data_IF_009376576965
#
_entry.id   IF_009376576965
#
_cell.length_a   1.000
_cell.length_b   1.000
_cell.length_c   1.000
_cell.angle_alpha   90.00
_cell.angle_beta   90.00
_cell.angle_gamma   90.00
#
_symmetry.space_group_name_H-M   'P 1'
#
loop_
_entity.id
_entity.type
_entity.pdbx_description
1 polymer ?
#
# COMPACT_ATOMS: atom_id res chain seq x y z
N UNK A 1 16.82 -22.42 -24.46
CA UNK A 1 17.51 -20.97 -24.64
C UNK A 1 15.95 -19.71 -24.57
N UNK A 2 14.87 -20.28 -24.75
CA UNK A 2 13.70 -19.89 -24.70
C UNK A 2 13.47 -19.04 -23.39
N UNK A 3 14.09 -19.02 -22.66
CA UNK A 3 14.12 -18.85 -20.90
C UNK A 3 13.82 -17.66 -21.11
N UNK A 4 14.50 -17.06 -21.68
CA UNK A 4 15.38 -15.50 -21.82
C UNK A 4 14.15 -14.72 -22.38
N UNK A 5 13.01 -15.24 -23.16
CA UNK A 5 12.14 -14.37 -23.62
C UNK A 5 11.39 -14.21 -22.42
N UNK A 6 10.91 -12.69 -22.25
CA UNK A 6 9.56 -12.57 -21.47
C UNK A 6 10.05 -10.77 -20.70
N UNK A 7 9.41 -10.57 -19.95
CA UNK A 7 9.32 -8.95 -19.43
C UNK A 7 10.18 -9.27 -18.12
N UNK A 8 11.06 -8.88 -17.83
CA UNK A 8 11.99 -8.51 -16.65
C UNK A 8 11.96 -7.19 -15.80
N UNK A 9 11.74 -7.53 -14.19
CA UNK A 9 12.39 -6.19 -13.46
C UNK A 9 13.91 -6.44 -13.70
N UNK A 10 14.50 -5.38 -13.26
CA UNK A 10 15.77 -5.47 -12.73
C UNK A 10 16.31 -4.73 -11.63
N UNK A 11 16.83 -5.74 -11.03
CA UNK A 11 17.66 -5.01 -9.61
C UNK A 11 19.10 -4.82 -9.83
N UNK A 12 19.41 -3.64 -8.96
CA UNK A 12 20.81 -3.07 -8.85
C UNK A 12 21.29 -4.26 -7.94
N UNK A 13 22.72 -5.05 -8.16
CA UNK A 13 23.31 -6.09 -7.12
C UNK A 13 24.44 -4.87 -7.04
N UNK A 14 25.50 -4.69 -7.54
CA UNK A 14 26.43 -4.00 -7.12
C UNK A 14 26.89 -2.57 -8.56
N UNK A 15 27.80 -1.92 -8.28
CA UNK A 15 29.13 -1.25 -9.10
C UNK A 15 28.09 0.39 -9.37
N UNK A 16 28.48 0.79 -10.22
CA UNK A 16 28.14 2.57 -10.18
C UNK A 16 26.86 2.97 -11.15
N UNK A 17 25.86 1.41 -10.98
CA UNK A 17 24.44 1.69 -12.20
C UNK A 17 23.51 2.41 -11.11
N UNK A 18 23.12 3.61 -11.89
CA UNK A 18 21.69 4.43 -11.39
C UNK A 18 20.73 3.56 -10.35
N UNK A 19 20.05 4.12 -9.58
CA UNK A 19 19.04 3.38 -9.18
C UNK A 19 18.08 3.33 -9.95
N UNK A 20 17.64 1.28 -9.93
CA UNK A 20 17.36 0.99 -11.18
C UNK A 20 15.40 0.71 -11.22
N UNK A 21 15.14 1.11 -10.25
CA UNK A 21 13.71 1.52 -9.47
C UNK A 21 12.61 1.80 -10.23
N UNK A 22 11.99 0.67 -11.14
CA UNK A 22 11.01 0.64 -11.90
C UNK A 22 11.64 0.35 -13.74
N UNK A 23 12.84 -0.12 -13.34
CA UNK A 23 13.82 -0.22 -15.13
C UNK A 23 13.30 -1.45 -15.29
N UNK A 24 12.62 -1.53 -16.43
CA UNK A 24 12.25 -2.93 -17.34
C UNK A 24 13.10 -3.67 -18.44
N UNK A 25 13.44 -4.72 -18.74
CA UNK A 25 13.62 -5.40 -19.49
C UNK A 25 12.65 -5.92 -20.94
N UNK A 26 12.23 -5.73 -21.37
CA UNK A 26 11.44 -6.76 -22.67
C UNK A 26 12.40 -7.47 -23.51
N UNK A 27 12.46 -8.79 -23.92
CA UNK A 27 12.63 -9.36 -24.71
C UNK A 27 12.20 -10.27 -25.43
N UNK A 28 11.88 -10.09 -26.72
CA UNK A 28 11.22 -10.84 -27.68
C UNK A 28 11.33 -12.33 -27.65
N UNK A 29 10.43 -12.92 -28.66
CA UNK A 29 11.06 -14.32 -29.08
C UNK A 29 12.55 -14.42 -29.43
N UNK A 30 12.65 -15.64 -29.34
CA UNK A 30 13.89 -15.99 -29.92
C UNK A 30 14.45 -17.00 -30.59
N UNK A 31 15.07 -16.63 -32.01
CA UNK A 31 14.91 -17.65 -32.86
C UNK A 31 16.64 -18.20 -33.14
N UNK A 32 16.91 -19.07 -32.61
CA UNK A 32 18.33 -19.50 -33.05
C UNK A 32 19.46 -19.00 -31.72
N UNK A 33 18.66 -18.21 -30.54
CA UNK A 33 19.39 -17.48 -29.79
C UNK A 33 19.85 -15.77 -29.78
N UNK A 34 18.82 -15.40 -31.21
CA UNK A 34 18.72 -14.38 -31.92
C UNK A 34 17.46 -13.66 -31.85
N UNK A 35 16.83 -12.51 -31.42
CA UNK A 35 16.17 -12.29 -31.22
C UNK A 35 16.70 -10.15 -31.07
N UNK A 36 15.20 -9.83 -30.41
CA UNK A 36 15.47 -8.56 -30.03
C UNK A 36 14.59 -7.78 -28.91
N UNK A 37 15.07 -6.47 -28.29
CA UNK A 37 14.06 -6.47 -26.83
C UNK A 37 14.11 -4.56 -26.95
N UNK A 38 13.89 -4.13 -25.39
CA UNK A 38 14.03 -2.96 -24.73
C UNK A 38 14.54 -3.05 -23.42
N UNK A 39 14.78 -1.83 -22.99
CA UNK A 39 14.92 -1.28 -21.77
C UNK A 39 14.01 -0.15 -21.28
N UNK A 40 13.43 -0.32 -20.75
CA UNK A 40 12.57 1.01 -20.22
C UNK A 40 12.67 1.34 -19.22
N UNK A 41 12.82 2.37 -18.64
CA UNK A 41 12.56 3.92 -17.30
C UNK A 41 12.07 4.64 -17.42
N UNK A 42 10.79 4.84 -17.14
CA UNK A 42 10.39 5.44 -17.23
C UNK A 42 9.84 5.91 -18.64
N UNK A 43 9.82 7.11 -19.23
CA UNK A 43 9.69 7.60 -20.63
C UNK A 43 10.92 7.21 -21.39
N UNK A 44 11.94 6.95 -20.84
CA UNK A 44 13.63 6.28 -21.27
C UNK A 44 13.39 4.83 -21.82
N UNK A 45 13.64 4.41 -23.59
CA UNK A 45 13.90 3.56 -24.24
C UNK A 45 14.89 2.85 -24.80
N UNK A 46 15.19 2.34 -24.33
CA UNK A 46 16.59 1.79 -24.83
C UNK A 46 16.56 0.20 -25.81
N UNK A 47 16.21 0.72 -26.95
CA UNK A 47 16.33 -0.88 -27.77
C UNK A 47 17.90 -1.95 -27.72
N UNK A 48 17.88 -2.59 -28.13
CA UNK A 48 18.59 -4.21 -28.15
C UNK A 48 18.48 -5.36 -29.16
N UNK A 49 19.37 -5.68 -29.47
CA UNK A 49 19.75 -6.73 -30.20
C UNK A 49 20.10 -8.14 -29.18
N UNK A 50 19.76 -9.41 -29.32
CA UNK A 50 20.29 -10.00 -28.24
C UNK A 50 20.62 -11.26 -29.40
N UNK A 51 21.84 -11.83 -28.63
CA UNK A 51 22.59 -12.16 -28.98
C UNK A 51 23.30 -13.60 -28.11
N UNK A 52 22.71 -14.48 -28.29
CA UNK A 52 22.76 -16.09 -27.42
C UNK A 52 22.75 -15.32 -25.61
N UNK A 53 23.48 -14.97 -25.08
CA UNK A 53 23.37 -14.30 -23.78
C UNK A 53 23.53 -12.94 -23.75
N UNK A 54 24.05 -11.74 -24.94
CA UNK A 54 24.22 -11.16 -24.90
C UNK A 54 22.91 -9.86 -25.05
N UNK A 55 23.05 -8.43 -24.92
CA UNK A 55 21.88 -7.39 -24.84
C UNK A 55 22.73 -6.04 -25.44
N UNK A 56 22.90 -6.65 -26.76
CA UNK A 56 23.91 -5.35 -27.39
C UNK A 56 22.68 -3.78 -27.94
N UNK A 57 22.91 -3.37 -27.25
CA UNK A 57 22.38 -1.89 -27.53
C UNK A 57 22.72 -1.40 -28.38
N UNK A 58 21.05 -0.10 -29.36
CA UNK A 58 21.22 0.41 -30.27
C UNK A 58 21.81 1.56 -30.72
N UNK A 59 22.30 2.28 -30.96
CA UNK A 59 22.60 4.29 -31.36
C UNK A 59 20.89 4.60 -30.49
N UNK A 60 21.27 5.58 -29.50
CA UNK A 60 22.37 5.82 -29.39
C UNK A 60 23.52 4.98 -27.80
N UNK A 61 22.85 4.31 -27.65
CA UNK A 61 23.58 3.32 -26.18
C UNK A 61 24.61 2.41 -26.79
N UNK A 62 24.69 2.16 -28.18
CA UNK A 62 25.78 1.09 -28.63
C UNK A 62 26.97 0.99 -28.11
N UNK A 63 27.45 1.89 -27.53
CA UNK A 63 28.50 1.62 -26.43
C UNK A 63 28.42 0.48 -25.03
N UNK A 64 27.03 0.43 -24.86
CA UNK A 64 26.49 -0.27 -23.65
C UNK A 64 26.38 -1.96 -23.86
N UNK A 65 26.60 -3.07 -23.43
CA UNK A 65 26.44 -4.45 -23.59
C UNK A 65 26.30 -5.22 -22.35
N UNK A 66 25.05 -5.84 -22.31
CA UNK A 66 24.58 -6.46 -20.77
C UNK A 66 25.04 -8.16 -21.48
N UNK A 67 26.02 -8.57 -20.49
CA UNK A 67 25.57 -10.20 -20.36
C UNK A 67 25.22 -10.56 -19.41
N UNK A 68 24.18 -12.10 -19.84
CA UNK A 68 23.77 -12.31 -18.96
C UNK A 68 24.14 -14.16 -18.25
N UNK A 69 23.75 -14.66 -17.25
CA UNK A 69 23.98 -15.57 -17.10
C UNK A 69 23.01 -16.18 -16.36
N UNK A 70 22.25 -17.79 -16.58
CA UNK A 70 21.46 -18.10 -15.59
C UNK A 70 21.32 -18.22 -14.11
N UNK A 71 19.64 -18.36 -13.70
CA UNK A 71 20.46 -18.34 -12.05
C UNK A 71 18.85 -18.74 -11.89
N UNK A 72 18.64 -20.23 -11.80
CA UNK A 72 17.12 -20.88 -11.52
C UNK A 72 16.33 -19.81 -12.43
N UNK A 73 14.98 -19.65 -12.19
CA UNK A 73 13.90 -18.84 -12.88
C UNK A 73 14.32 -17.06 -13.09
N UNK A 74 15.72 -16.80 -12.90
CA UNK A 74 16.38 -15.22 -12.87
C UNK A 74 17.53 -15.48 -13.63
N UNK A 75 17.89 -14.08 -14.27
CA UNK A 75 19.74 -13.98 -14.68
C UNK A 75 20.33 -13.34 -13.88
N UNK A 76 21.84 -13.33 -13.79
CA UNK A 76 22.46 -12.63 -13.31
C UNK A 76 23.04 -11.08 -14.49
N UNK A 77 23.44 -10.49 -14.76
CA UNK A 77 23.68 -9.54 -15.20
C UNK A 77 24.89 -8.60 -15.07
N UNK A 78 25.35 -8.65 -16.03
CA UNK A 78 26.81 -7.57 -16.06
C UNK A 78 26.78 -6.86 -17.29
N UNK A 79 26.60 -5.39 -16.70
CA UNK A 79 26.75 -4.26 -17.46
C UNK A 79 27.99 -3.97 -17.97
N UNK A 80 28.13 -3.68 -19.26
CA UNK A 80 29.76 -3.38 -19.93
C UNK A 80 29.59 -2.05 -20.34
N UNK A 81 30.06 -1.27 -20.46
CA UNK A 81 30.32 0.53 -21.15
C UNK A 81 32.00 -0.10 -21.91
N UNK A 82 31.84 0.05 -23.55
CA UNK A 82 33.25 -0.06 -24.07
C UNK A 82 33.58 -1.35 -23.32
N UNK A 83 33.17 -2.30 -23.19
CA UNK A 83 33.63 -3.67 -22.72
C UNK A 83 34.04 -3.73 -21.70
N UNK A 84 33.81 -2.50 -20.87
CA UNK A 84 34.82 -2.69 -19.33
C UNK A 84 33.25 -2.39 -18.44
N UNK A 85 33.40 -3.77 -17.49
CA UNK A 85 31.98 -3.56 -16.22
C UNK A 85 31.97 -2.59 -15.54
N UNK A 86 31.05 -1.74 -14.82
CA UNK A 86 30.73 -1.32 -14.81
C UNK A 86 29.42 -1.22 -13.46
N UNK A 87 28.55 -2.21 -13.84
CA UNK A 87 28.22 -2.95 -12.56
C UNK A 87 27.46 -4.19 -12.61
N UNK A 88 26.75 -4.82 -11.95
CA UNK A 88 26.02 -5.89 -11.94
C UNK A 88 24.46 -5.70 -11.44
N UNK A 89 23.77 -6.15 -12.26
CA UNK A 89 22.21 -6.43 -12.07
C UNK A 89 21.58 -7.66 -11.88
N UNK A 90 20.63 -8.05 -11.64
CA UNK A 90 19.72 -9.43 -11.92
C UNK A 90 18.42 -9.03 -12.24
N UNK A 91 18.14 -9.61 -13.19
CA UNK A 91 16.49 -10.31 -13.80
C UNK A 91 15.57 -10.79 -12.68
N UNK A 92 14.65 -11.00 -12.36
CA UNK A 92 13.51 -10.86 -12.32
C UNK A 92 12.49 -11.31 -13.36
N UNK A 93 11.97 -12.34 -13.30
CA UNK A 93 10.79 -12.58 -14.31
C UNK A 93 9.77 -11.65 -13.50
N UNK A 94 9.35 -10.69 -14.39
CA UNK A 94 7.97 -9.72 -14.46
C UNK A 94 7.09 -11.17 -14.33
N UNK A 95 6.39 -11.90 -12.99
CA UNK A 95 5.10 -12.52 -13.45
C UNK A 95 3.99 -11.57 -13.79
N UNK A 96 3.76 -11.61 -14.72
CA UNK A 96 2.46 -10.65 -15.67
C UNK A 96 1.45 -10.91 -14.28
N UNK A 97 1.10 -9.94 -13.75
CA UNK A 97 -0.04 -10.07 -12.39
C UNK A 97 -1.35 -10.72 -13.38
N UNK A 98 -1.40 -11.19 -13.18
CA UNK A 98 -2.96 -11.88 -13.72
C UNK A 98 -3.40 -11.02 -13.32
N UNK A 99 -4.62 -10.99 -14.11
CA UNK A 99 -5.57 -9.79 -14.19
C UNK A 99 -6.23 -9.79 -13.00
N UNK A 100 -6.11 -9.03 -12.20
CA UNK A 100 -6.80 -9.13 -10.77
C UNK A 100 -7.83 -9.62 -11.06
N UNK A 101 -8.69 -10.07 -10.21
CA UNK A 101 -10.14 -10.79 -10.61
C UNK A 101 -10.97 -10.08 -9.58
N UNK A 102 -12.32 -9.67 -9.68
CA UNK A 102 -13.14 -9.05 -8.59
C UNK A 102 -12.91 -9.45 -7.18
N UNK A 103 -12.69 -10.86 -7.38
CA UNK A 103 -12.30 -12.04 -6.18
C UNK A 103 -11.20 -11.38 -5.43
N UNK A 104 -9.98 -10.97 -6.25
CA UNK A 104 -8.82 -10.92 -5.52
C UNK A 104 -8.80 -9.19 -5.19
N UNK A 105 -9.33 -8.46 -5.85
CA UNK A 105 -9.81 -7.37 -4.74
C UNK A 105 -10.16 -7.24 -3.81
N UNK A 106 -11.42 -8.04 -3.79
CA UNK A 106 -12.30 -8.36 -2.72
C UNK A 106 -11.28 -8.68 -1.24
N UNK A 107 -10.47 -9.02 -1.62
CA UNK A 107 -9.83 -10.04 -0.53
C UNK A 107 -8.90 -8.80 -0.29
N UNK A 108 -8.30 -8.09 -1.11
CA UNK A 108 -7.00 -7.29 -1.16
C UNK A 108 -8.06 -5.83 0.25
N UNK A 109 -9.09 -5.78 -0.23
CA UNK A 109 -10.00 -4.34 0.25
C UNK A 109 -10.44 -5.09 1.55
N UNK A 110 -10.69 -6.43 1.73
CA UNK A 110 -11.07 -7.10 3.60
C UNK A 110 -9.67 -7.02 4.01
N UNK A 111 -8.05 -7.39 3.77
CA UNK A 111 -7.19 -7.19 4.23
C UNK A 111 -6.93 -5.68 4.69
N UNK A 112 -6.80 -4.57 3.81
CA UNK A 112 -6.97 -3.27 3.79
C UNK A 112 -7.73 -2.71 5.03
N UNK A 113 -8.71 -3.14 5.25
CA UNK A 113 -9.90 -2.45 5.74
C UNK A 113 -9.48 -3.04 6.89
N UNK A 114 -9.00 -4.54 7.25
CA UNK A 114 -8.77 -4.83 8.99
C UNK A 114 -7.66 -3.78 9.30
N UNK A 115 -6.62 -3.88 8.17
CA UNK A 115 -5.63 -2.90 8.57
C UNK A 115 -5.80 -1.43 9.39
N UNK A 116 -6.85 -1.04 8.80
CA UNK A 116 -7.40 0.41 8.82
C UNK A 116 -8.01 0.21 10.50
N UNK A 117 -8.92 -0.73 10.67
CA UNK A 117 -9.62 -0.99 11.94
C UNK A 117 -8.37 -0.86 13.01
N UNK A 118 -7.82 -1.61 13.12
CA UNK A 118 -6.44 -2.32 13.89
C UNK A 118 -5.37 -0.75 13.99
N UNK A 119 -5.66 0.09 13.25
CA UNK A 119 -4.64 1.40 13.01
C UNK A 119 -5.69 2.89 14.00
N UNK A 120 -6.50 2.46 13.92
CA UNK A 120 -7.48 3.59 14.43
C UNK A 120 -7.88 3.23 16.15
N UNK A 121 -8.02 1.64 16.32
CA UNK A 121 -8.03 1.23 17.46
C UNK A 121 -7.14 2.17 18.09
N UNK A 122 -5.19 2.05 17.51
CA UNK A 122 -4.17 2.19 18.01
C UNK A 122 -4.32 3.87 18.26
N UNK A 123 -4.87 4.43 17.42
CA UNK A 123 -5.13 5.87 17.44
C UNK A 123 -5.99 6.06 18.62
N UNK A 124 -7.16 5.37 18.82
CA UNK A 124 -8.07 5.53 19.82
C UNK A 124 -7.69 5.46 21.54
N UNK A 125 -6.40 4.70 21.78
CA UNK A 125 -5.58 4.00 22.79
C UNK A 125 -4.84 5.57 23.06
N UNK A 126 -4.26 6.01 22.14
CA UNK A 126 -3.80 7.32 22.14
C UNK A 126 -4.14 8.30 22.77
N UNK A 127 -5.29 8.46 21.64
CA UNK A 127 -6.44 9.94 22.49
C UNK A 127 -7.31 9.54 23.94
N UNK A 128 -7.39 8.55 23.79
CA UNK A 128 -8.06 8.08 25.46
C UNK A 128 -6.64 8.41 26.77
N UNK A 129 -5.43 7.85 26.57
CA UNK A 129 -4.46 8.12 27.59
C UNK A 129 -4.46 9.66 27.56
N UNK A 130 -4.79 10.50 26.40
CA UNK A 130 -4.26 11.39 26.39
C UNK A 130 -5.34 12.66 26.69
N UNK A 131 -6.26 12.60 26.97
CA UNK A 131 -7.65 13.30 27.43
C UNK A 131 -7.91 13.05 29.38
N UNK A 132 -8.04 14.06 29.36
CA UNK A 132 -8.13 13.89 31.27
C UNK A 132 -10.10 14.07 31.18
N UNK A 133 -10.94 14.28 30.33
CA UNK A 133 -12.15 14.79 30.36
C UNK A 133 -13.06 13.15 30.46
N UNK A 134 -13.81 13.27 31.58
CA UNK A 134 -14.38 12.02 31.78
C UNK A 134 -15.88 11.13 30.12
N UNK A 135 -16.69 13.08 29.50
CA UNK A 135 -17.26 12.24 28.62
C UNK A 135 -16.44 11.58 27.49
N UNK A 136 -15.30 12.36 26.96
CA UNK A 136 -14.67 11.80 26.05
C UNK A 136 -14.13 11.01 25.50
N UNK A 137 -13.32 10.03 27.55
CA UNK A 137 -13.06 9.22 27.28
C UNK A 137 -14.02 7.95 27.24
N UNK A 138 -15.72 8.17 27.91
CA UNK A 138 -16.72 6.92 27.61
C UNK A 138 -16.68 6.94 26.04
N UNK A 139 -17.15 8.04 25.43
CA UNK A 139 -17.06 8.28 23.24
C UNK A 139 -16.31 7.32 23.11
N UNK A 140 -14.95 7.46 23.40
CA UNK A 140 -13.81 6.82 22.81
C UNK A 140 -13.68 5.50 22.81
N UNK A 141 -13.90 4.91 24.40
CA UNK A 141 -13.92 3.68 24.59
C UNK A 141 -15.34 2.80 24.08
N UNK A 142 -16.64 3.37 24.43
CA UNK A 142 -17.12 2.84 23.32
C UNK A 142 -17.31 2.81 21.97
N UNK A 143 -16.38 3.70 21.09
CA UNK A 143 -16.11 3.24 19.54
C UNK A 143 -15.06 2.29 19.49
N UNK A 144 -13.64 2.33 20.63
CA UNK A 144 -12.64 1.26 20.03
C UNK A 144 -13.42 -0.33 20.22
N UNK A 145 -14.51 -0.34 21.09
CA UNK A 145 -15.13 -1.99 21.25
C UNK A 145 -15.74 -1.63 19.70
N UNK A 146 -16.08 -0.67 19.42
CA UNK A 146 -17.32 -0.97 17.96
C UNK A 146 -16.21 -1.03 16.62
N UNK A 147 -15.11 -0.38 16.68
CA UNK A 147 -13.81 -0.64 15.94
C UNK A 147 -13.36 -2.18 16.12
N UNK A 148 -13.22 -3.04 17.44
CA UNK A 148 -13.08 -4.27 17.69
C UNK A 148 -14.09 -5.07 17.29
N UNK A 149 -15.16 -4.70 17.14
CA UNK A 149 -16.11 -5.40 16.04
C UNK A 149 -16.29 -5.18 14.80
N UNK A 150 -15.90 -4.38 14.51
CA UNK A 150 -15.87 -3.93 12.99
C UNK A 150 -14.68 -5.24 12.30
N UNK A 151 -13.11 -4.91 12.94
CA UNK A 151 -12.31 -6.08 12.73
C UNK A 151 -12.19 -7.30 12.64
N UNK A 152 -13.04 -7.93 13.86
CA UNK A 152 -13.26 -9.33 14.15
C UNK A 152 -14.36 -9.65 12.72
N UNK A 153 -15.40 -8.98 12.18
CA UNK A 153 -16.37 -9.11 11.25
C UNK A 153 -16.22 -9.31 9.61
N UNK A 154 -14.62 -8.55 9.67
CA UNK A 154 -14.20 -8.44 8.32
C UNK A 154 -13.32 -9.65 8.43
N UNK A 155 -12.64 -9.67 9.43
CA UNK A 155 -11.42 -11.16 9.81
C UNK A 155 -12.84 -12.42 9.47
N UNK A 156 -13.64 -12.43 9.90
CA UNK A 156 -14.41 -13.86 9.57
C UNK A 156 -15.15 -13.82 8.25
N UNK A 157 -15.06 -12.90 7.27
CA UNK A 157 -15.17 -12.65 5.70
C UNK A 157 -14.06 -13.00 5.45
N UNK A 158 -12.85 -12.64 5.64
CA UNK A 158 -11.36 -12.84 5.06
C UNK A 158 -11.47 -14.45 5.19
N UNK A 159 -11.75 -14.83 6.22
CA UNK A 159 -11.40 -16.25 6.62
C UNK A 159 -12.48 -17.32 5.70
N UNK A 160 -13.66 -16.76 5.75
CA UNK A 160 -14.42 -17.20 4.76
C UNK A 160 -14.37 -17.40 3.45
N UNK A 161 -13.33 -16.45 2.97
CA UNK A 161 -12.34 -16.16 1.26
C UNK A 161 -11.03 -17.66 1.33
N UNK A 162 -11.08 -18.05 2.16
CA UNK A 162 -9.93 -18.84 2.34
C UNK A 162 -8.73 -18.09 2.66
N UNK A 163 -8.84 -17.06 2.88
CA UNK A 163 -7.95 -16.04 2.75
C UNK A 163 -7.07 -15.73 4.65
N UNK A 164 -5.94 -15.09 4.73
CA UNK A 164 -5.74 -14.41 5.87
C UNK A 164 -5.28 -13.54 6.16
N UNK A 165 -5.12 -12.96 7.08
CA UNK A 165 -4.75 -11.62 7.02
C UNK A 165 -3.29 -11.01 7.10
N UNK A 166 -2.81 -10.31 6.33
CA UNK A 166 -1.53 -10.16 5.99
C UNK A 166 -0.46 -9.31 7.43
N UNK A 167 0.19 -10.28 7.43
CA UNK A 167 1.05 -9.82 8.46
C UNK A 167 2.26 -8.28 7.87
N UNK A 168 2.32 -8.32 6.66
CA UNK A 168 3.36 -7.66 6.18
C UNK A 168 2.87 -6.15 5.67
N UNK A 169 1.45 -6.25 5.76
CA UNK A 169 0.91 -4.64 4.95
C UNK A 169 0.90 -3.76 6.06
N UNK A 170 2.01 -3.04 6.51
CA UNK A 170 1.92 -1.81 7.01
C UNK A 170 1.13 -0.96 5.71
N UNK A 171 0.06 0.11 6.54
CA UNK A 171 -0.93 0.20 5.32
C UNK A 171 0.65 1.56 4.41
N UNK A 172 0.33 1.04 3.51
CA UNK A 172 0.51 1.89 2.34
C UNK A 172 -0.24 2.90 1.47
N UNK A 173 0.15 3.64 1.57
CA UNK A 173 -1.22 4.57 0.92
C UNK A 173 -1.97 5.70 1.65
N UNK A 174 -3.28 5.91 2.18
CA UNK A 174 -3.72 6.73 2.99
C UNK A 174 -4.10 6.28 4.73
N UNK A 175 -3.96 5.41 4.31
CA UNK A 175 -3.72 4.55 5.65
C UNK A 175 -2.49 4.79 6.58
N UNK A 176 -1.31 4.30 5.91
CA UNK A 176 0.11 4.96 6.13
C UNK A 176 -0.06 6.37 6.81
N UNK A 177 -0.77 7.49 5.74
CA UNK A 177 -0.51 8.49 6.54
C UNK A 177 -1.24 8.78 7.55
N UNK A 178 -2.48 8.44 8.13
CA UNK A 178 -3.12 7.92 9.32
C UNK A 178 -2.15 7.45 10.38
N UNK A 179 -1.55 6.11 10.01
CA UNK A 179 -0.44 5.64 11.19
C UNK A 179 0.64 6.39 11.07
N UNK A 180 0.76 7.57 10.42
CA UNK A 180 2.30 8.34 10.38
C UNK A 180 1.74 9.90 11.04
N UNK A 181 0.49 10.22 11.11
CA UNK A 181 -0.08 11.38 12.27
C UNK A 181 0.73 11.47 13.55
N UNK A 182 1.82 12.21 13.59
CA UNK A 182 2.13 12.09 14.86
C UNK A 182 1.15 12.13 16.01
N UNK A 183 1.10 11.18 16.70
CA UNK A 183 0.89 11.47 18.12
C UNK A 183 1.90 12.29 18.70
N UNK A 184 1.51 13.68 18.53
CA UNK A 184 2.07 14.37 19.18
C UNK A 184 1.79 14.87 20.61
N UNK A 185 2.31 13.28 21.60
CA UNK A 185 2.67 13.40 22.83
C UNK A 185 3.11 14.90 23.93
N UNK A 186 3.49 15.86 22.88
CA UNK A 186 4.55 16.43 23.92
C UNK A 186 3.53 18.34 22.85
N UNK A 187 2.45 17.81 22.60
CA UNK A 187 2.10 19.46 21.79
C UNK A 187 0.75 19.83 23.36
N UNK A 188 0.85 20.87 23.78
CA UNK A 188 0.07 21.67 24.39
C UNK A 188 -1.94 21.74 24.45
N UNK A 189 -1.87 21.98 22.66
CA UNK A 189 -3.23 21.65 22.18
C UNK A 189 -3.32 20.39 22.24
N UNK A 190 -4.13 19.53 22.91
CA UNK A 190 -4.80 17.97 22.57
C UNK A 190 -6.40 18.02 21.55
N UNK A 191 -7.16 18.23 22.87
CA UNK A 191 -8.71 17.88 22.81
C UNK A 191 -9.27 18.10 21.18
N UNK A 192 -8.89 19.56 20.89
CA UNK A 192 -9.47 19.89 19.34
C UNK A 192 -8.81 19.33 18.50
N UNK A 193 -7.25 19.05 18.23
CA UNK A 193 -6.85 18.30 17.12
C UNK A 193 -7.02 16.71 17.40
N UNK A 194 -6.84 16.21 18.43
CA UNK A 194 -7.53 14.88 18.34
C UNK A 194 -9.22 14.83 18.21
N UNK A 195 -9.65 15.51 18.40
CA UNK A 195 -10.92 15.32 17.78
C UNK A 195 -11.09 15.66 16.37
N UNK A 196 -10.32 16.67 15.30
CA UNK A 196 -9.80 16.63 13.80
C UNK A 196 -9.65 15.48 13.71
N UNK A 197 -8.46 15.35 13.81
CA UNK A 197 -7.54 13.77 13.77
C UNK A 197 -8.57 12.63 13.74
N UNK A 198 -9.49 11.93 14.68
CA UNK A 198 -10.88 11.21 14.68
C UNK A 198 -11.77 11.82 13.93
N UNK A 199 -12.16 12.69 13.59
CA UNK A 199 -13.34 12.63 12.54
C UNK A 199 -12.68 12.83 11.00
N UNK A 200 -11.39 12.75 10.69
CA UNK A 200 -10.96 12.80 9.74
C UNK A 200 -10.83 11.33 9.24
N UNK A 201 -10.21 10.23 10.47
CA UNK A 201 -10.34 8.64 10.17
C UNK A 201 -11.34 8.20 10.29
N UNK A 202 -12.85 8.77 10.58
CA UNK A 202 -14.25 8.28 10.15
C UNK A 202 -14.60 8.50 9.18
N UNK A 203 -14.28 9.69 8.21
CA UNK A 203 -14.56 10.05 7.39
C UNK A 203 -13.73 9.18 6.15
N UNK A 204 -12.71 8.66 6.18
CA UNK A 204 -11.95 7.74 5.40
C UNK A 204 -12.59 6.06 5.52
N UNK A 205 -13.04 5.82 7.11
CA UNK A 205 -13.43 4.52 7.14
C UNK A 205 -14.81 4.28 6.32
N UNK A 206 -15.95 5.49 6.57
CA UNK A 206 -16.71 5.67 5.44
C UNK A 206 -16.64 5.02 4.29
N UNK A 207 -15.57 6.07 3.76
CA UNK A 207 -15.56 5.93 2.17
C UNK A 207 -14.46 4.64 1.97
N UNK A 208 -13.58 3.44 2.84
CA UNK A 208 -13.44 2.58 2.91
C UNK A 208 -14.20 1.49 2.57
N UNK A 209 -15.07 1.47 3.72
CA UNK A 209 -16.41 0.82 3.41
C UNK A 209 -17.45 0.93 2.40
N UNK A 210 -17.38 2.27 2.11
CA UNK A 210 -18.26 2.12 0.79
C UNK A 210 -17.55 1.86 -0.64
N UNK A 211 -16.11 1.54 -0.71
CA UNK A 211 -15.63 1.23 -1.71
C UNK A 211 -15.76 -0.31 -1.53
N UNK A 212 -15.66 -1.27 -0.62
CA UNK A 212 -15.60 -2.54 0.12
C UNK A 212 -17.18 -3.04 -0.37
N UNK A 213 -18.09 -2.45 0.21
CA UNK A 213 -19.47 -2.54 -0.14
C UNK A 213 -19.73 -3.21 -1.89
N UNK A 214 -19.01 -1.80 -2.66
CA UNK A 214 -19.62 -2.01 -4.28
C UNK A 214 -18.82 -2.79 -4.59
N UNK A 215 -17.06 -3.26 -3.85
CA UNK A 215 -16.41 -4.52 -4.66
C UNK A 215 -17.24 -6.13 -4.10
N UNK A 216 -17.80 -5.80 -2.99
CA UNK A 216 -18.40 -7.10 -2.77
C UNK A 216 -19.63 -7.72 -3.25
N UNK A 217 -20.38 -6.39 -4.09
CA UNK A 217 -21.61 -6.54 -5.08
C UNK A 217 -21.10 -7.32 -5.80
N UNK A 218 -20.03 -6.64 -6.80
CA UNK A 218 -19.41 -7.14 -7.62
C UNK A 218 -18.96 -8.58 -7.94
N UNK A 219 -18.31 -8.56 -6.87
CA UNK A 219 -17.95 -10.22 -6.73
C UNK A 219 -19.05 -11.35 -6.35
N UNK A 220 -20.33 -10.83 -6.32
CA UNK A 220 -21.38 -11.49 -5.68
C UNK A 220 -21.58 -11.88 -4.13
N UNK A 221 -20.77 -11.20 -3.34
CA UNK A 221 -20.61 -11.69 -1.97
C UNK A 221 -21.37 -10.69 -1.18
N UNK A 222 -22.53 -11.07 -0.85
CA UNK A 222 -23.70 -10.14 -0.09
C UNK A 222 -23.40 -9.76 1.28
N UNK A 223 -22.97 -11.56 1.41
CA UNK A 223 -22.78 -11.26 3.16
C UNK A 223 -21.56 -10.45 3.68
N UNK A 224 -20.32 -9.65 2.88
CA UNK A 224 -19.55 -8.89 3.08
C UNK A 224 -20.22 -8.02 2.50
N UNK A 225 -20.85 -7.69 1.66
CA UNK A 225 -21.16 -6.14 1.12
C UNK A 225 -22.23 -5.60 2.64
N UNK A 226 -23.16 -6.82 3.05
CA UNK A 226 -23.61 -6.49 4.45
C UNK A 226 -22.97 -6.08 5.63
N UNK A 227 -22.01 -6.63 5.65
CA UNK A 227 -20.80 -6.50 7.07
C UNK A 227 -20.37 -5.08 6.66
N UNK A 228 -20.24 -4.82 5.57
CA UNK A 228 -19.73 -3.25 5.15
C UNK A 228 -20.24 -2.08 5.32
N UNK A 229 -22.13 -2.16 4.72
CA UNK A 229 -23.10 -1.56 5.10
C UNK A 229 -23.01 -1.29 6.82
N UNK A 230 -22.92 -2.15 7.53
CA UNK A 230 -23.19 -2.59 8.68
C UNK A 230 -21.99 -1.21 9.35
N UNK A 231 -20.95 -1.75 9.53
CA UNK A 231 -19.49 -1.36 9.88
C UNK A 231 -19.60 0.33 9.46
N UNK A 232 -20.03 0.82 7.82
CA UNK A 232 -20.13 2.21 7.89
C UNK A 232 -21.38 2.75 8.28
N UNK A 233 -22.19 2.64 8.38
CA UNK A 233 -23.13 3.29 9.64
C UNK A 233 -23.23 3.25 11.00
N UNK A 234 -22.47 2.18 11.57
CA UNK A 234 -21.44 2.51 12.80
C UNK A 234 -20.67 3.85 13.08
N UNK A 235 -19.42 4.00 12.11
CA UNK A 235 -18.69 4.71 11.60
C UNK A 235 -19.47 6.26 11.18
N UNK A 236 -20.25 6.16 10.64
CA UNK A 236 -20.92 7.52 10.07
C UNK A 236 -22.15 8.03 11.27
N UNK A 237 -22.30 7.02 12.35
CA UNK A 237 -22.99 7.92 13.76
C UNK A 237 -22.10 7.89 15.03
N UNK A 238 -20.87 7.21 14.76
CA UNK A 238 -19.33 7.83 15.51
C UNK A 238 -19.31 9.62 14.60
N UNK A 239 -19.27 9.37 13.36
CA UNK A 239 -19.02 10.92 13.09
C UNK A 239 -19.80 12.04 13.22
N UNK A 240 -21.18 11.84 13.29
CA UNK A 240 -22.11 12.64 13.61
C UNK A 240 -22.39 12.93 15.33
N UNK A 241 -21.64 12.18 15.98
CA UNK A 241 -21.31 12.74 17.70
C UNK A 241 -20.25 13.52 17.48
N UNK A 242 -19.05 13.11 16.92
CA UNK A 242 -17.59 13.91 16.96
C UNK A 242 -18.55 15.10 16.40
N UNK A 243 -18.81 15.76 15.44
CA UNK A 243 -19.61 16.57 14.89
C UNK A 243 -20.81 17.49 15.46
N UNK A 244 -21.14 16.87 16.66
CA UNK A 244 -22.21 17.27 17.63
C UNK A 244 -21.09 17.44 19.05
N UNK A 245 -20.23 17.19 19.12
CA UNK A 245 -19.45 17.59 20.45
C UNK A 245 -17.93 18.73 20.05
N UNK A 246 -18.15 19.66 18.56
CA UNK A 246 -17.22 20.47 18.22
C UNK A 246 -16.88 21.57 19.28
N UNK A 247 -18.30 22.08 20.29
CA UNK A 247 -17.81 23.38 20.95
C UNK A 247 -17.27 23.08 22.43
N UNK A 248 -17.23 21.48 22.73
CA UNK A 248 -17.08 20.73 23.40
C UNK A 248 -15.43 20.74 23.74
N UNK A 249 -14.75 20.23 22.68
CA UNK A 249 -13.63 20.32 22.16
C UNK A 249 -12.69 21.45 22.56
N UNK A 250 -13.51 22.14 21.69
CA UNK A 250 -12.78 23.91 21.51
C UNK A 250 -12.87 24.10 23.02
N UNK A 251 -13.52 24.23 23.53
CA UNK A 251 -13.99 24.86 25.21
C UNK A 251 -12.32 23.92 25.67
N UNK A 252 -12.13 22.49 25.44
CA UNK A 252 -10.84 21.74 26.17
C UNK A 252 -9.71 22.23 25.30
N UNK A 253 -9.77 22.34 23.93
CA UNK A 253 -8.58 22.97 23.86
C UNK A 253 -8.22 24.47 24.38
N UNK A 254 -9.26 24.97 24.46
CA UNK A 254 -9.04 26.54 25.18
C UNK A 254 -8.60 26.43 26.50
N UNK A 255 -8.87 25.58 27.79
CA UNK A 255 -8.49 25.55 28.83
C UNK A 255 -7.30 24.60 28.91
N UNK A 256 -6.64 23.91 27.63
CA UNK A 256 -5.41 23.34 27.44
C UNK A 256 -4.37 24.58 27.39
N UNK A 257 -4.54 25.39 26.68
CA UNK A 257 -3.87 26.47 26.54
C UNK A 257 -3.81 27.58 27.47
N UNK A 258 -5.00 27.54 28.49
CA UNK A 258 -5.01 28.39 29.39
C UNK A 258 -5.19 30.43 28.66
N UNK A 259 -5.78 30.05 27.50
CA UNK A 259 -6.81 31.27 26.95
C UNK A 259 -7.75 31.57 27.70
N UNK A 260 -7.77 32.88 28.55
CA UNK A 260 -8.77 33.24 29.19
C UNK A 260 -9.93 34.17 27.94
N UNK A 261 -10.50 33.82 27.98
CA UNK A 261 -11.63 34.94 27.07
C UNK A 261 -12.39 35.57 27.54
#
# INVERSE_FOLDING_TARGET
MDELAGTWDVERVSGFLPPLIGMRKRIGPLVDGVGSGETTLGPVRAPFDVVGTQLRYRAPFDAFVDVLEPEGDAWNGRALLKGREYGRFRLKPVVEARASSVEDQLVQHLDEAIAMEESVRRLLDGMIATTDDPQVIDLLEHHKVETERHAQRLRARLEARGAKPSMVREATGVLGALAKLPLDFVRGEKAGRNARDAFAAEHMEIAAYQLLERVATRAGDEETAEVARQNRAEEEAMARRLDEHWDTFVDLSLREERVSG
#
